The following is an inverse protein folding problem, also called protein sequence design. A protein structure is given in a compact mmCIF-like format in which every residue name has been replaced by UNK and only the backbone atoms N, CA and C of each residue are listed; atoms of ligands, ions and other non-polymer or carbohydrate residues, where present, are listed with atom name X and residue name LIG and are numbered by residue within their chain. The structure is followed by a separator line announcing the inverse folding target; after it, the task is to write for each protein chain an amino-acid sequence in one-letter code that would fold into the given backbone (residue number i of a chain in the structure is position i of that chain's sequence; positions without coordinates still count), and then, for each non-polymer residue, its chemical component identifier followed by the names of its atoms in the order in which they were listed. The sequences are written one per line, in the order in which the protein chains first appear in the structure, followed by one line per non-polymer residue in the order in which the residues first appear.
data_IF_212966191105
#
_entry.id   IF_212966191105
#
_cell.length_a   1.000
_cell.length_b   1.000
_cell.length_c   1.000
_cell.angle_alpha   90.00
_cell.angle_beta   90.00
_cell.angle_gamma   90.00
#
_symmetry.space_group_name_H-M   'P 1'
#
loop_
_entity.id
_entity.type
_entity.pdbx_description
1 polymer ?
#
# COMPACT_ATOMS: atom_id res chain seq x y z
N UNK A 1 -30.11 -9.40 5.75
CA UNK A 1 -29.48 -8.87 7.37
C UNK A 1 -29.15 -7.44 7.30
N UNK A 2 -29.39 -6.49 8.48
CA UNK A 2 -29.56 -5.50 8.66
C UNK A 2 -27.80 -5.22 8.47
N UNK A 3 -27.45 -4.09 7.89
CA UNK A 3 -26.45 -3.53 7.50
C UNK A 3 -25.85 -2.61 8.44
N UNK A 4 -24.63 -2.45 9.04
CA UNK A 4 -24.54 -1.61 9.68
C UNK A 4 -24.36 -0.25 9.14
N UNK A 5 -24.60 1.23 10.21
CA UNK A 5 -24.57 2.48 9.53
C UNK A 5 -23.60 2.75 8.87
N UNK A 6 -22.16 2.63 9.63
CA UNK A 6 -21.19 3.13 8.70
C UNK A 6 -20.35 1.63 8.88
N UNK A 7 -19.66 1.89 7.49
CA UNK A 7 -18.42 0.76 7.24
C UNK A 7 -17.25 1.16 6.61
N UNK A 8 -16.15 0.65 7.16
CA UNK A 8 -14.71 1.06 7.24
C UNK A 8 -14.19 0.17 6.02
N UNK A 9 -13.61 0.56 4.67
CA UNK A 9 -13.68 -0.46 3.94
C UNK A 9 -12.99 0.19 2.87
N UNK A 10 -11.82 -0.75 1.98
CA UNK A 10 -11.14 -0.50 0.79
C UNK A 10 -11.81 0.32 -0.38
N UNK A 11 -11.37 0.64 -1.66
CA UNK A 11 -11.72 1.42 -2.52
C UNK A 11 -12.34 0.16 -3.30
N UNK A 12 -11.87 -0.64 -3.35
CA UNK A 12 -11.99 -2.27 -4.20
C UNK A 12 -13.60 -3.13 -4.10
N UNK A 13 -14.28 -2.57 -2.94
CA UNK A 13 -15.83 -2.57 -2.00
C UNK A 13 -16.56 -1.33 -2.28
N UNK A 14 -16.32 0.03 -1.95
CA UNK A 14 -16.28 0.88 -1.84
C UNK A 14 -17.50 1.47 -3.20
N UNK A 15 -16.70 0.87 -4.60
CA UNK A 15 -17.28 1.33 -5.81
C UNK A 15 -18.29 1.02 -6.38
N UNK A 16 -18.48 -0.78 -6.17
CA UNK A 16 -19.21 -1.91 -6.11
C UNK A 16 -20.37 -1.52 -5.71
N UNK A 17 -20.44 -1.31 -4.15
CA UNK A 17 -21.66 -1.12 -3.01
C UNK A 17 -22.31 0.08 -3.30
N UNK A 18 -21.41 1.05 -3.78
CA UNK A 18 -22.01 2.57 -4.64
C UNK A 18 -23.12 2.27 -5.71
N UNK A 19 -22.48 1.62 -6.26
CA UNK A 19 -23.42 1.27 -7.65
C UNK A 19 -24.33 0.20 -7.51
N UNK A 20 -24.65 -0.94 -6.31
CA UNK A 20 -25.66 -1.72 -6.05
C UNK A 20 -26.19 -1.21 -5.23
N UNK A 21 -25.81 0.00 -4.78
CA UNK A 21 -27.66 0.86 -3.66
C UNK A 21 -27.09 0.34 -2.40
N UNK A 22 -26.45 0.06 -1.99
CA UNK A 22 -26.16 -0.40 -0.55
C UNK A 22 -25.03 0.97 0.19
N UNK A 23 -24.43 1.62 -0.52
CA UNK A 23 -24.17 3.00 0.06
C UNK A 23 -24.94 4.32 -0.28
N UNK A 24 -25.34 5.24 0.90
CA UNK A 24 -26.05 6.13 0.54
C UNK A 24 -24.97 7.52 0.32
N UNK A 25 -24.92 7.25 -0.70
CA UNK A 25 -24.02 8.19 -1.75
C UNK A 25 -24.25 9.23 -2.06
N UNK A 26 -25.45 9.77 -1.56
CA UNK A 26 -25.63 11.28 -1.25
C UNK A 26 -25.25 11.85 0.35
N UNK A 27 -25.78 10.78 1.08
CA UNK A 27 -25.08 11.40 2.23
C UNK A 27 -24.13 11.47 2.28
N UNK A 28 -23.10 10.52 2.20
CA UNK A 28 -21.33 10.08 1.86
C UNK A 28 -20.56 11.93 1.15
N UNK A 29 -21.27 12.07 -0.26
CA UNK A 29 -20.73 13.21 -0.64
C UNK A 29 -21.51 14.31 0.47
N UNK A 30 -22.47 14.46 0.92
CA UNK A 30 -22.64 15.71 1.80
C UNK A 30 -21.80 16.02 2.80
N UNK A 31 -21.50 14.85 3.48
CA UNK A 31 -19.95 14.83 4.75
C UNK A 31 -19.06 15.45 3.79
N UNK A 32 -18.16 15.07 2.24
CA UNK A 32 -17.27 15.45 2.12
C UNK A 32 -17.06 16.98 1.58
N UNK A 33 -18.57 17.35 1.36
CA UNK A 33 -18.93 18.71 1.05
C UNK A 33 -18.80 19.37 2.45
N UNK A 34 -19.51 18.79 3.53
CA UNK A 34 -19.57 19.97 4.71
C UNK A 34 -18.01 19.96 5.26
N UNK A 35 -16.57 18.83 5.16
CA UNK A 35 -15.63 18.80 5.56
C UNK A 35 -14.74 19.69 4.56
N UNK A 36 -15.59 19.82 3.95
CA UNK A 36 -14.56 20.66 2.45
C UNK A 36 -13.40 20.32 1.67
N UNK A 37 -13.97 19.71 0.42
CA UNK A 37 -13.38 19.07 -0.81
C UNK A 37 -11.86 19.55 -0.93
N UNK A 38 -11.45 20.76 -0.46
CA UNK A 38 -10.15 21.29 -0.85
C UNK A 38 -8.93 20.55 0.33
N UNK A 39 -9.80 19.79 1.17
CA UNK A 39 -8.64 19.32 2.35
C UNK A 39 -8.67 17.94 2.58
N UNK A 40 -9.03 17.48 1.47
CA UNK A 40 -8.88 15.51 0.99
C UNK A 40 -7.63 16.23 -0.20
N UNK A 41 -6.89 15.37 0.03
CA UNK A 41 -5.82 14.69 -1.39
C UNK A 41 -6.67 14.48 -2.51
N UNK A 42 -6.57 15.21 -3.87
CA UNK A 42 -7.11 15.07 -4.23
C UNK A 42 -7.51 13.89 -5.51
N UNK A 43 -6.52 13.02 -5.46
CA UNK A 43 -6.51 11.60 -5.39
C UNK A 43 -7.82 10.84 -4.93
N UNK A 44 -7.59 11.03 -3.42
CA UNK A 44 -8.66 9.95 -2.50
C UNK A 44 -10.41 10.04 -3.31
N UNK A 45 -10.29 11.33 -3.43
CA UNK A 45 -11.79 11.96 -3.85
C UNK A 45 -12.05 11.35 -5.35
N UNK A 46 -10.99 11.28 -6.20
CA UNK A 46 -11.25 10.92 -7.54
C UNK A 46 -11.61 9.87 -7.86
N UNK A 47 -10.86 9.00 -7.34
CA UNK A 47 -11.14 7.55 -6.85
C UNK A 47 -12.41 6.89 -6.49
N UNK A 48 -12.94 8.14 -5.66
CA UNK A 48 -13.94 7.13 -5.10
C UNK A 48 -15.37 7.95 -5.81
N UNK A 49 -15.42 8.27 -6.55
CA UNK A 49 -16.32 9.52 -7.83
C UNK A 49 -17.23 8.46 -8.25
N UNK A 50 -18.53 8.75 -7.59
CA UNK A 50 -19.83 7.61 -8.89
C UNK A 50 -20.42 8.95 -9.74
N UNK A 51 -19.97 8.99 -10.33
CA UNK A 51 -20.82 9.84 -11.32
C UNK A 51 -20.34 11.27 -11.08
N UNK A 52 -20.82 12.64 -10.92
CA UNK A 52 -20.89 13.59 -10.03
C UNK A 52 -20.32 13.80 -8.64
N UNK A 53 -20.37 13.06 -8.25
CA UNK A 53 -20.60 12.66 -6.62
C UNK A 53 -19.49 11.66 -6.12
N UNK A 54 -19.05 11.81 -5.08
CA UNK A 54 -18.02 10.96 -4.07
C UNK A 54 -19.14 10.24 -3.57
N UNK A 55 -18.92 8.86 -3.20
CA UNK A 55 -19.60 7.45 -3.18
C UNK A 55 -19.15 7.27 -1.45
N UNK A 56 -18.12 7.62 -0.98
CA UNK A 56 -17.78 7.32 0.03
C UNK A 56 -16.90 8.67 0.87
N UNK A 57 -16.41 8.59 1.69
CA UNK A 57 -15.38 9.74 2.61
C UNK A 57 -13.67 9.06 3.09
N UNK A 58 -13.08 9.53 1.96
CA UNK A 58 -11.82 8.79 2.24
C UNK A 58 -11.35 8.95 3.69
N UNK A 59 -10.34 8.53 4.65
CA UNK A 59 -10.43 8.09 5.36
C UNK A 59 -8.44 7.94 5.77
N UNK A 60 -7.97 7.20 5.13
CA UNK A 60 -6.29 7.17 5.37
C UNK A 60 -5.95 6.11 4.22
N UNK A 61 -4.84 5.82 3.90
CA UNK A 61 -3.76 5.24 2.92
C UNK A 61 -2.87 4.56 2.91
N UNK A 62 -2.65 3.91 2.76
CA UNK A 62 -1.03 3.08 3.08
C UNK A 62 -0.04 3.31 1.25
N UNK A 63 1.02 3.07 0.92
CA UNK A 63 1.50 2.36 -0.12
C UNK A 63 2.45 1.00 -0.07
N UNK A 64 2.35 0.40 -1.04
CA UNK A 64 3.45 -0.56 -1.31
C UNK A 64 4.84 0.57 -1.53
N UNK A 65 5.87 -0.16 -1.21
CA UNK A 65 7.14 0.07 -0.97
C UNK A 65 8.43 -1.04 -1.16
N UNK A 66 9.47 -0.35 -1.59
CA UNK A 66 10.53 -1.58 -1.98
C UNK A 66 10.98 -0.96 -0.15
N UNK A 67 11.49 -2.40 0.45
CA UNK A 67 12.19 -2.43 1.26
C UNK A 67 13.64 -2.80 1.43
N UNK A 68 14.52 -2.13 2.01
CA UNK A 68 15.71 -3.25 1.54
C UNK A 68 16.75 -2.88 2.59
N UNK A 69 17.62 -3.61 2.54
CA UNK A 69 18.72 -3.88 3.53
C UNK A 69 19.68 -2.69 2.67
N UNK A 70 19.93 -1.34 3.71
CA UNK A 70 21.13 -0.28 3.12
C UNK A 70 22.60 -0.51 3.63
N UNK A 71 22.66 -1.35 4.58
CA UNK A 71 23.62 -1.90 4.79
C UNK A 71 24.62 -2.52 3.52
N UNK A 72 23.44 -3.42 3.52
CA UNK A 72 24.39 -4.96 2.42
C UNK A 72 24.24 -4.19 0.81
N UNK A 73 23.79 -3.24 0.32
CA UNK A 73 23.86 -2.06 -0.42
C UNK A 73 25.10 -1.37 -0.63
N UNK A 74 25.01 -0.73 0.20
CA UNK A 74 26.21 -0.40 0.78
C UNK A 74 27.56 -0.73 0.42
N UNK A 75 27.64 -1.67 1.77
CA UNK A 75 28.60 -2.52 1.48
C UNK A 75 29.28 -3.06 0.48
N UNK A 76 27.89 -3.87 -0.70
CA UNK A 76 28.47 -3.80 -2.45
C UNK A 76 28.24 -2.41 -3.17
N UNK A 77 28.30 -1.53 -2.85
CA UNK A 77 28.46 -0.33 -4.12
C UNK A 77 27.49 -0.28 -4.84
N UNK A 78 26.37 -0.49 -4.28
CA UNK A 78 25.43 -0.70 -4.94
C UNK A 78 23.97 0.66 -4.89
N UNK A 79 23.52 1.35 -5.87
CA UNK A 79 22.39 2.05 -5.69
C UNK A 79 21.63 1.81 -5.14
N UNK A 80 20.87 2.53 -4.57
CA UNK A 80 19.57 2.32 -4.12
C UNK A 80 18.53 1.65 -5.32
N UNK A 81 17.79 0.97 -4.62
CA UNK A 81 16.75 -0.19 -5.38
C UNK A 81 15.37 0.81 -6.16
N UNK A 82 16.16 2.14 -6.59
CA UNK A 82 14.79 3.06 -7.03
C UNK A 82 13.81 2.25 -8.55
N UNK A 83 14.58 1.42 -9.24
CA UNK A 83 14.23 0.94 -9.94
C UNK A 83 14.45 -0.10 -10.65
N UNK A 84 13.93 -0.91 -11.40
CA UNK A 84 14.20 -2.09 -12.04
C UNK A 84 15.49 -2.64 -12.47
N UNK A 85 16.44 -1.91 -13.00
CA UNK A 85 17.61 -2.01 -13.62
C UNK A 85 18.70 -2.50 -11.96
N UNK A 86 18.29 -1.42 -11.05
CA UNK A 86 19.09 -1.33 -10.39
C UNK A 86 18.75 -2.85 -8.37
N UNK A 87 17.46 -2.86 -8.94
CA UNK A 87 16.74 -4.48 -8.07
C UNK A 87 17.71 -5.25 -8.94
N UNK A 88 17.76 -5.62 -10.15
CA UNK A 88 18.25 -6.65 -11.38
C UNK A 88 19.84 -6.72 -11.21
N UNK A 89 20.61 -5.44 -10.14
CA UNK A 89 22.22 -5.42 -10.46
C UNK A 89 21.91 -5.66 -8.78
N UNK A 90 21.23 -5.56 -8.20
CA UNK A 90 21.00 -6.14 -7.01
C UNK A 90 20.86 -7.55 -6.36
N UNK A 91 20.03 -8.07 -7.25
CA UNK A 91 19.67 -9.80 -6.72
C UNK A 91 20.95 -10.34 -7.73
N UNK A 92 21.63 -9.87 -8.39
CA UNK A 92 22.56 -10.60 -9.05
C UNK A 92 23.92 -10.28 -8.03
N UNK A 93 23.94 -9.29 -7.24
CA UNK A 93 25.35 -9.12 -6.66
C UNK A 93 24.75 -9.85 -5.48
N UNK A 94 23.75 -9.65 -4.54
CA UNK A 94 23.51 -10.14 -3.67
C UNK A 94 22.75 -11.49 -3.17
N UNK A 95 22.75 -12.45 -3.95
CA UNK A 95 22.44 -13.70 -3.87
C UNK A 95 23.30 -14.46 -3.77
N UNK A 96 23.03 -15.84 -3.13
CA UNK A 96 24.22 -16.43 -2.35
C UNK A 96 23.71 -17.66 -1.89
N UNK A 97 24.30 -18.82 -0.86
CA UNK A 97 23.77 -19.85 -0.77
C UNK A 97 22.80 -19.80 0.38
N UNK A 98 22.98 -18.62 1.18
CA UNK A 98 21.86 -18.23 2.20
C UNK A 98 21.26 -17.12 1.93
N UNK A 99 20.90 -16.31 0.78
CA UNK A 99 20.56 -15.28 0.41
C UNK A 99 19.61 -14.98 -0.74
N UNK A 100 18.50 -15.55 -0.73
CA UNK A 100 17.44 -14.91 -1.72
C UNK A 100 17.74 -13.52 -2.67
N UNK A 101 17.99 -13.47 -3.70
CA UNK A 101 18.01 -12.06 -3.97
C UNK A 101 16.83 -11.13 -4.27
N UNK A 102 15.66 -11.93 -4.02
CA UNK A 102 14.33 -10.94 -3.89
C UNK A 102 13.02 -12.24 -3.23
N UNK A 103 12.65 -11.44 -2.53
CA UNK A 103 11.14 -12.53 -2.35
C UNK A 103 10.18 -11.80 -2.98
N UNK A 104 9.42 -12.14 -3.77
CA UNK A 104 8.52 -11.79 -4.34
C UNK A 104 6.99 -12.86 -4.12
N UNK A 105 5.78 -11.53 -4.12
CA UNK A 105 4.64 -12.53 -4.04
C UNK A 105 4.47 -13.44 -5.00
N UNK A 106 4.08 -14.96 -4.61
CA UNK A 106 3.85 -15.57 -6.15
C UNK A 106 2.98 -16.62 -5.88
N UNK A 107 2.11 -16.63 -4.50
CA UNK A 107 0.83 -17.14 -4.48
C UNK A 107 -0.39 -16.28 -4.84
N UNK A 108 -0.92 -17.19 -5.79
CA UNK A 108 -2.25 -16.27 -6.81
C UNK A 108 -3.57 -16.30 -6.70
N UNK A 109 -3.91 -16.98 -5.20
CA UNK A 109 -4.83 -16.61 -4.70
C UNK A 109 -5.36 -15.61 -3.35
N UNK A 110 -4.29 -14.93 -2.97
CA UNK A 110 -3.80 -14.13 -2.41
C UNK A 110 -4.26 -12.54 -2.51
N UNK A 111 -4.45 -11.74 -2.21
CA UNK A 111 -4.41 -10.28 -2.78
C UNK A 111 -3.15 -9.50 -2.80
N UNK A 112 -2.30 -9.99 -1.49
CA UNK A 112 -0.51 -9.52 -1.69
C UNK A 112 0.28 -9.68 -2.67
N UNK A 113 -0.22 -10.63 -3.84
CA UNK A 113 0.66 -11.26 -5.28
C UNK A 113 -0.57 -9.74 -6.06
N UNK A 114 -1.15 -9.60 -5.89
CA UNK A 114 -1.71 -8.16 -6.86
C UNK A 114 -1.43 -6.98 -5.96
N UNK A 115 -1.36 -6.51 -5.28
CA UNK A 115 -0.83 -5.38 -4.58
C UNK A 115 0.34 -5.44 -4.96
N UNK A 116 1.41 -6.29 -5.04
CA UNK A 116 3.00 -6.22 -5.43
C UNK A 116 2.79 -6.30 -6.79
N UNK A 117 1.92 -6.66 -7.49
CA UNK A 117 2.36 -7.09 -9.20
C UNK A 117 1.81 -5.80 -9.50
N UNK A 118 0.64 -4.88 -9.11
CA UNK A 118 -0.05 -4.10 -9.14
C UNK A 118 0.83 -3.02 -9.12
N UNK A 119 1.81 -3.16 -8.26
CA UNK A 119 2.93 -1.82 -7.88
C UNK A 119 4.26 -1.75 -8.82
N UNK A 120 4.60 -2.77 -9.04
CA UNK A 120 5.56 -3.10 -10.62
C UNK A 120 4.85 -2.52 -11.63
N UNK A 121 3.62 -3.05 -12.13
CA UNK A 121 2.98 -2.38 -13.16
C UNK A 121 3.15 -0.84 -13.06
N UNK A 122 2.43 -0.26 -12.54
CA UNK A 122 1.81 0.81 -12.17
C UNK A 122 3.46 2.14 -11.78
N UNK A 123 4.20 1.15 -11.43
CA UNK A 123 5.97 1.86 -11.51
C UNK A 123 6.18 1.99 -13.16
N UNK A 124 5.86 0.96 -13.52
CA UNK A 124 6.47 1.57 -15.21
C UNK A 124 5.60 1.40 -16.54
N UNK A 125 4.29 2.25 -15.80
CA UNK A 125 3.26 2.99 -16.02
C UNK A 125 2.16 2.34 -16.78
N UNK A 126 2.07 0.85 -16.44
CA UNK A 126 1.10 -0.01 -16.65
C UNK A 126 -0.16 0.25 -15.76
N UNK A 127 -1.86 0.68 -16.45
CA UNK A 127 -2.54 0.76 -15.42
C UNK A 127 -3.52 -0.50 -16.35
N UNK A 128 -4.32 -1.32 -15.38
CA UNK A 128 -5.34 -2.62 -16.30
C UNK A 128 -6.22 -1.78 -16.39
N UNK A 129 -6.89 -0.82 -15.39
CA UNK A 129 -8.23 -0.22 -15.35
C UNK A 129 -8.20 0.65 -16.59
N UNK A 130 -7.36 1.18 -17.11
CA UNK A 130 -7.14 2.62 -18.00
C UNK A 130 -8.38 1.98 -19.30
N UNK A 131 -8.90 3.01 -19.73
CA UNK A 131 -9.86 2.93 -21.02
C UNK A 131 -9.31 2.84 -22.22
N UNK A 132 -9.16 1.92 -23.04
CA UNK A 132 -8.60 1.28 -24.19
C UNK A 132 -7.32 0.07 -23.85
N UNK A 133 -7.65 -0.30 -22.49
CA UNK A 133 -7.03 -1.71 -21.97
C UNK A 133 -5.73 -1.47 -22.35
N UNK A 134 -4.98 -3.31 -22.26
CA UNK A 134 -3.45 -3.37 -22.39
C UNK A 134 -2.84 -2.87 -24.05
N UNK A 135 -3.17 -3.15 -24.56
CA UNK A 135 -3.51 -2.73 -26.32
C UNK A 135 -2.26 -1.77 -26.03
N UNK A 136 -2.54 -0.17 -25.85
CA UNK A 136 -1.79 0.62 -26.06
C UNK A 136 -0.24 0.78 -25.27
N UNK A 137 -0.44 -0.31 -23.95
CA UNK A 137 0.57 -0.02 -23.11
C UNK A 137 1.51 -1.63 -23.03
N UNK A 138 1.25 -2.85 -24.35
CA UNK A 138 1.73 -3.84 -24.48
C UNK A 138 3.69 -3.87 -24.32
N UNK A 139 4.44 -2.87 -24.36
CA UNK A 139 5.72 -2.91 -24.39
C UNK A 139 5.82 -2.81 -23.27
N UNK A 140 5.13 -1.55 -22.29
CA UNK A 140 5.12 -1.69 -20.91
C UNK A 140 4.67 -2.76 -19.91
N UNK A 141 3.88 -3.50 -20.19
CA UNK A 141 2.97 -4.36 -19.44
C UNK A 141 3.93 -5.87 -19.82
N UNK A 142 4.67 -5.98 -21.00
CA UNK A 142 5.85 -7.10 -21.33
C UNK A 142 7.08 -6.96 -20.48
N UNK A 143 7.29 -5.57 -20.84
CA UNK A 143 8.51 -5.09 -19.69
C UNK A 143 8.39 -5.65 -18.03
N UNK A 144 7.00 -5.15 -17.87
CA UNK A 144 6.96 -5.14 -16.19
C UNK A 144 6.95 -6.67 -15.87
N UNK A 145 5.91 -7.54 -16.46
CA UNK A 145 5.85 -9.21 -16.28
C UNK A 145 7.46 -9.86 -16.27
N UNK A 146 8.25 -9.50 -17.48
CA UNK A 146 9.40 -10.21 -17.49
C UNK A 146 10.43 -9.74 -16.46
N UNK A 147 10.21 -8.52 -15.66
CA UNK A 147 10.70 -7.91 -14.42
C UNK A 147 10.59 -8.63 -13.34
N UNK A 148 8.88 -8.92 -13.26
CA UNK A 148 8.73 -10.03 -12.21
C UNK A 148 8.74 -10.99 -12.60
N UNK A 149 8.82 -11.96 -13.16
CA UNK A 149 9.36 -13.36 -13.35
C UNK A 149 11.09 -13.32 -12.99
N UNK A 150 12.15 -12.01 -13.20
CA UNK A 150 13.24 -12.14 -12.57
C UNK A 150 12.92 -11.91 -10.81
N UNK A 151 11.91 -11.11 -9.90
CA UNK A 151 12.07 -11.41 -8.79
C UNK A 151 11.50 -12.82 -8.49
N UNK A 152 10.60 -13.51 -9.06
CA UNK A 152 10.41 -14.74 -8.62
C UNK A 152 11.72 -15.68 -8.64
N UNK A 153 12.39 -15.62 -9.91
CA UNK A 153 13.14 -16.82 -10.07
C UNK A 153 14.60 -16.16 -8.99
N UNK A 154 14.55 -14.59 -8.21
CA UNK A 154 15.02 -14.61 -7.05
C UNK A 154 15.06 -15.42 -6.00
N UNK A 155 13.60 -15.59 -5.49
CA UNK A 155 12.69 -15.61 -4.72
C UNK A 155 12.62 -17.46 -4.42
N UNK A 156 12.89 -17.81 -3.04
CA UNK A 156 12.34 -19.35 -2.48
C UNK A 156 11.34 -19.53 -3.37
N UNK A 157 11.48 -21.23 -3.95
CA UNK A 157 10.74 -21.79 -4.67
C UNK A 157 8.98 -21.72 -3.72
N UNK A 158 8.05 -22.02 -4.82
CA UNK A 158 6.74 -22.26 -3.89
C UNK A 158 5.79 -21.12 -3.34
N UNK A 159 4.96 -21.23 -3.22
CA UNK A 159 3.99 -20.56 -2.87
C UNK A 159 4.11 -19.08 -1.83
N UNK A 160 4.36 -17.82 -1.79
CA UNK A 160 5.13 -16.56 -1.15
C UNK A 160 4.11 -15.67 -1.08
N UNK A 161 3.50 -15.42 0.10
CA UNK A 161 2.93 -13.99 0.42
C UNK A 161 3.09 -13.38 1.80
N UNK A 162 2.75 -12.44 1.95
CA UNK A 162 2.96 -11.89 3.19
C UNK A 162 4.03 -11.63 3.78
N UNK A 163 3.20 -12.90 4.72
CA UNK A 163 3.91 -13.88 5.74
C UNK A 163 5.52 -14.56 5.58
N UNK A 164 5.74 -15.01 4.24
CA UNK A 164 7.07 -15.91 3.89
C UNK A 164 7.73 -14.74 4.04
N UNK A 165 7.22 -13.40 2.58
CA UNK A 165 7.82 -12.01 2.55
C UNK A 165 8.99 -11.61 3.85
N UNK A 166 8.02 -11.32 4.71
CA UNK A 166 8.32 -10.61 5.92
C UNK A 166 8.84 -11.81 6.64
N UNK A 167 9.18 -12.80 6.98
CA UNK A 167 9.30 -13.87 7.72
C UNK A 167 11.03 -13.54 7.39
N UNK A 168 11.46 -13.76 5.45
CA UNK A 168 12.44 -13.95 5.12
C UNK A 168 13.80 -12.68 5.67
N UNK A 169 12.55 -11.68 5.16
CA UNK A 169 13.10 -10.28 5.32
C UNK A 169 13.97 -9.72 6.99
N UNK A 170 13.09 -10.46 7.65
CA UNK A 170 13.22 -10.37 9.58
C UNK A 170 14.41 -11.90 9.88
N UNK A 171 14.73 -12.65 9.18
CA UNK A 171 15.71 -13.52 9.07
C UNK A 171 17.27 -13.14 8.38
N UNK A 172 16.87 -11.64 7.79
CA UNK A 172 18.05 -11.60 7.08
C UNK A 172 18.76 -12.39 5.77
N UNK A 173 17.29 -13.24 5.54
CA UNK A 173 17.89 -14.11 4.37
C UNK A 173 17.29 -13.40 2.95
N UNK A 174 16.96 -12.41 2.74
CA UNK A 174 16.63 -11.64 1.85
C UNK A 174 16.97 -10.34 1.84
N UNK A 175 17.80 -9.20 0.56
CA UNK A 175 18.51 -8.05 0.99
C UNK A 175 16.87 -7.17 0.48
N UNK A 176 16.05 -7.90 0.01
CA UNK A 176 15.12 -6.88 -0.70
C UNK A 176 13.27 -7.82 -0.73
N UNK A 177 11.92 -6.53 -0.39
CA UNK A 177 11.04 -7.09 -0.66
C UNK A 177 10.25 -6.03 -1.10
N UNK A 178 8.88 -6.21 -1.63
CA UNK A 178 8.40 -5.34 -1.80
C UNK A 178 6.90 -5.71 -0.46
N UNK A 179 6.71 -4.43 0.25
CA UNK A 179 5.76 -4.78 1.33
C UNK A 179 5.09 -3.49 1.88
N UNK A 180 4.16 -3.37 2.75
CA UNK A 180 3.52 -2.36 3.60
C UNK A 180 4.26 -1.68 4.75
N UNK A 181 3.67 -0.46 4.97
CA UNK A 181 4.33 0.34 5.98
C UNK A 181 4.33 -0.41 7.65
N UNK A 182 3.02 -1.47 7.52
CA UNK A 182 2.97 -2.11 8.43
C UNK A 182 3.78 -3.17 9.00
N UNK A 183 5.31 -3.11 8.36
CA UNK A 183 6.26 -3.71 8.93
C UNK A 183 7.26 -2.61 9.60
N UNK A 184 7.06 -1.31 9.96
CA UNK A 184 7.45 0.08 10.92
C UNK A 184 7.28 -0.99 12.47
N UNK A 185 6.56 -1.12 13.14
CA UNK A 185 6.74 -1.58 14.08
C UNK A 185 7.05 -2.33 14.65
N UNK A 186 7.41 -3.70 13.76
CA UNK A 186 7.93 -4.69 14.11
C UNK A 186 9.22 -4.46 13.83
N UNK A 187 9.70 -3.78 12.82
CA UNK A 187 11.15 -3.29 12.88
C UNK A 187 11.79 -2.30 13.70
N UNK A 188 10.81 -1.46 14.27
CA UNK A 188 10.88 -0.33 15.38
C UNK A 188 10.82 -1.42 16.91
N UNK A 189 10.72 -2.89 16.90
CA UNK A 189 10.43 -3.60 18.06
C UNK A 189 9.20 -3.06 19.34
N UNK A 190 8.10 -2.45 18.74
CA UNK A 190 7.09 -2.18 19.29
C UNK A 190 6.31 -3.28 19.28
N UNK A 191 6.51 -4.09 18.51
CA UNK A 191 5.24 -5.43 18.35
C UNK A 191 6.41 -6.82 18.46
N UNK A 192 5.40 -7.60 18.98
CA UNK A 192 6.03 -8.93 19.49
C UNK A 192 5.78 -10.13 18.52
N UNK A 193 4.70 -9.57 17.97
CA UNK A 193 3.77 -10.50 17.06
C UNK A 193 4.37 -11.26 15.82
N UNK A 194 6.00 -10.65 15.74
CA UNK A 194 6.49 -11.00 15.24
C UNK A 194 7.92 -10.40 14.98
N UNK A 195 8.93 -10.46 15.96
CA UNK A 195 9.91 -9.85 15.75
C UNK A 195 11.21 -10.21 14.59
N UNK A 196 11.85 -9.12 14.38
CA UNK A 196 12.85 -9.79 13.48
C UNK A 196 13.67 -10.52 14.84
N UNK A 197 13.82 -11.86 13.60
CA UNK A 197 14.43 -13.18 13.95
C UNK A 197 16.62 -12.87 14.05
N UNK A 198 16.65 -11.80 12.90
CA UNK A 198 17.63 -11.20 12.88
C UNK A 198 18.41 -10.65 13.55
N UNK A 199 18.06 -9.57 14.95
CA UNK A 199 18.72 -8.98 15.45
C UNK A 199 18.68 -10.39 16.93
N UNK A 200 19.96 -9.80 17.21
CA UNK A 200 20.24 -10.37 19.14
C UNK A 200 19.27 -10.80 19.52
N UNK A 201 19.03 -9.07 20.13
CA UNK A 201 17.78 -9.05 21.05
C UNK A 201 16.14 -8.65 19.95
N UNK A 202 15.41 -9.58 20.32
CA UNK A 202 14.33 -9.30 19.52
C UNK A 202 13.24 -7.83 20.09
N UNK A 203 13.71 -7.18 20.75
CA UNK A 203 13.25 -5.86 20.98
C UNK A 203 13.95 -4.59 20.68
N UNK A 204 14.91 -4.69 20.13
CA UNK A 204 15.95 -3.29 19.43
C UNK A 204 15.46 -3.39 18.26
N UNK A 205 16.03 -2.26 17.64
CA UNK A 205 15.88 -1.54 16.45
C UNK A 205 17.46 -2.16 15.53
N UNK A 206 18.05 -2.88 15.42
CA UNK A 206 19.02 -3.21 14.64
C UNK A 206 18.57 -3.30 13.25
N UNK A 207 17.72 -4.27 13.19
CA UNK A 207 17.37 -4.46 11.64
C UNK A 207 16.30 -2.93 11.11
N UNK A 208 16.09 -2.19 12.06
CA UNK A 208 15.10 -1.13 11.55
C UNK A 208 16.51 0.49 11.13
N UNK A 209 17.71 -0.04 11.93
CA UNK A 209 18.70 0.77 11.38
C UNK A 209 19.47 0.09 10.14
N UNK A 210 19.23 -0.50 9.52
CA UNK A 210 19.90 -1.21 8.88
C UNK A 210 18.82 -1.04 7.72
N UNK A 211 17.58 -0.64 7.29
CA UNK A 211 16.29 -0.76 6.73
C UNK A 211 16.18 0.60 5.79
N UNK A 212 16.19 0.58 4.72
CA UNK A 212 15.30 1.51 3.74
C UNK A 212 14.68 1.68 2.76
N UNK A 213 13.77 2.33 2.56
CA UNK A 213 12.10 2.68 2.20
C UNK A 213 12.67 3.42 0.63
N UNK A 214 12.17 2.42 -0.45
CA UNK A 214 11.95 3.02 -1.81
C UNK A 214 10.47 3.14 -1.90
N UNK A 215 9.86 4.12 -1.59
CA UNK A 215 8.23 5.07 -1.34
C UNK A 215 7.55 5.26 -3.11
N UNK A 216 8.85 5.28 -3.67
CA UNK A 216 8.92 5.96 -5.79
C UNK A 216 9.56 5.34 -6.58
N UNK A 217 8.89 4.30 -6.74
CA UNK A 217 9.57 3.25 -7.90
C UNK A 217 9.27 3.63 -9.29
N UNK A 218 10.47 2.95 -10.02
CA UNK A 218 10.19 3.26 -11.36
C UNK A 218 10.56 1.97 -12.42
N UNK A 219 10.08 2.09 -13.70
CA UNK A 219 11.09 0.93 -14.88
C UNK A 219 11.09 2.10 -16.06
N UNK A 220 11.42 0.81 -16.97
CA UNK A 220 12.30 1.46 -17.89
C UNK A 220 11.01 2.37 -19.01
N UNK A 221 9.95 2.25 -18.97
CA UNK A 221 8.98 2.76 -19.41
C UNK A 221 8.06 3.99 -18.81
N UNK A 222 8.45 4.42 -17.74
CA UNK A 222 7.85 5.05 -16.24
C UNK A 222 9.21 6.19 -16.21
N UNK A 223 10.05 6.60 -16.58
CA UNK A 223 10.89 7.58 -15.35
C UNK A 223 10.29 7.84 -13.94
N UNK A 224 9.30 8.31 -14.02
CA UNK A 224 8.43 9.63 -13.16
C UNK A 224 8.21 8.31 -11.78
N UNK A 225 8.46 7.39 -12.11
CA UNK A 225 7.42 6.08 -10.84
C UNK A 225 6.48 6.09 -10.47
N UNK A 226 5.61 5.58 -9.87
CA UNK A 226 4.59 5.62 -9.47
C UNK A 226 4.58 4.29 -8.17
N UNK A 227 3.18 4.29 -7.42
CA UNK A 227 3.29 3.54 -6.27
C UNK A 227 1.65 3.11 -6.28
N UNK A 228 1.84 1.41 -6.00
CA UNK A 228 0.34 1.21 -5.15
C UNK A 228 -0.14 1.79 -4.06
N UNK A 229 -1.18 1.97 -4.15
CA UNK A 229 -2.00 2.21 -2.97
C UNK A 229 -3.40 2.08 -2.13
N UNK A 230 -3.45 1.88 -1.44
CA UNK A 230 -5.05 1.27 -0.66
C UNK A 230 -5.01 2.59 -0.12
N UNK A 231 -6.65 2.90 -0.29
CA UNK A 231 -7.30 3.99 0.45
C UNK A 231 -8.29 3.35 0.80
N UNK A 232 -8.74 3.81 2.34
CA UNK A 232 -9.67 3.06 2.65
C UNK A 232 -10.76 4.53 3.14
N UNK A 233 -11.97 4.55 3.38
CA UNK A 233 -12.88 4.79 3.09
C UNK A 233 -13.74 4.27 4.34
N UNK A 234 -14.90 5.85 4.57
CA UNK A 234 -16.19 5.38 5.87
C UNK A 234 -17.16 5.45 4.69
N UNK A 235 -18.06 4.92 4.53
CA UNK A 235 -19.27 4.44 4.07
C UNK A 235 -20.47 4.54 4.89
N UNK A 236 -21.58 5.65 4.51
CA UNK A 236 -22.50 5.38 5.11
C UNK A 236 -23.59 4.51 4.06
N UNK A 237 -24.75 3.71 5.06
CA UNK A 237 -25.26 2.66 4.15
C UNK A 237 -26.71 3.11 4.01
N UNK A 238 -27.31 2.45 3.43
CA UNK A 238 -28.62 2.93 2.72
C UNK A 238 -29.85 3.04 3.75
N UNK A 239 -29.54 1.92 4.48
CA UNK A 239 -30.34 1.45 6.06
C UNK A 239 -30.17 2.34 7.11
N UNK A 240 -28.98 3.47 7.05
CA UNK A 240 -28.56 3.76 8.15
C UNK A 240 -29.32 4.58 8.54
N UNK A 241 -29.25 5.00 9.84
CA UNK A 241 -29.64 6.51 10.90
C UNK A 241 -28.87 7.66 10.35
N UNK A 242 -29.22 7.96 8.88
CA UNK A 242 -28.18 8.86 8.42
C UNK A 242 -27.25 9.72 8.80
N UNK A 243 -28.86 10.54 10.41
CA UNK A 243 -28.10 11.58 10.82
C UNK A 243 -27.00 11.45 11.85
N UNK A 244 -27.20 10.08 12.76
CA UNK A 244 -26.29 10.16 13.43
C UNK A 244 -24.98 9.26 12.53
N UNK A 245 -25.22 8.58 11.64
CA UNK A 245 -23.65 8.45 10.69
C UNK A 245 -22.94 9.58 10.53
N UNK A 246 -23.47 10.53 9.77
CA UNK A 246 -22.95 11.72 9.60
C UNK A 246 -22.09 12.30 10.61
N UNK A 247 -22.50 12.12 11.37
CA UNK A 247 -21.89 13.46 12.95
C UNK A 247 -21.25 12.64 13.34
N UNK A 248 -20.92 10.93 13.31
CA UNK A 248 -20.03 10.10 13.40
C UNK A 248 -18.71 10.46 12.36
N UNK A 249 -19.33 10.16 11.19
CA UNK A 249 -17.85 10.71 10.41
C UNK A 249 -17.64 12.03 10.56
N UNK A 250 -18.40 12.51 10.55
CA UNK A 250 -17.97 14.38 10.83
C UNK A 250 -17.17 14.41 11.80
N UNK A 251 -17.29 13.90 13.31
CA UNK A 251 -15.92 13.80 14.38
C UNK A 251 -15.27 13.16 13.53
N UNK A 252 -15.54 11.85 13.38
CA UNK A 252 -13.99 11.18 13.10
C UNK A 252 -12.84 11.35 11.55
N UNK A 253 -13.25 12.19 11.14
CA UNK A 253 -12.84 13.26 10.28
C UNK A 253 -12.41 14.81 10.48
N UNK A 254 -12.63 15.25 11.61
CA UNK A 254 -12.38 16.00 12.46
C UNK A 254 -11.83 16.57 13.75
N UNK A 255 -12.38 16.80 14.57
CA UNK A 255 -11.83 16.57 15.83
C UNK A 255 -11.01 15.39 16.44
N UNK A 256 -11.65 14.20 15.85
CA UNK A 256 -11.53 12.90 16.22
C UNK A 256 -10.00 12.03 15.01
N UNK A 257 -9.70 13.26 14.41
CA UNK A 257 -9.01 12.66 13.05
C UNK A 257 -7.61 11.90 13.66
N UNK A 258 -6.92 12.98 14.57
CA UNK A 258 -5.95 12.45 15.01
C UNK A 258 -5.85 11.52 16.06
N UNK A 259 -6.91 10.63 16.52
CA UNK A 259 -7.06 9.71 16.94
C UNK A 259 -7.47 8.23 16.53
N UNK A 260 -8.13 8.82 15.61
CA UNK A 260 -8.46 7.90 14.73
C UNK A 260 -7.65 7.18 13.67
N UNK A 261 -6.46 8.26 13.42
CA UNK A 261 -4.88 7.78 12.85
C UNK A 261 -3.90 6.83 13.86
N UNK A 262 -4.25 7.22 14.84
CA UNK A 262 -3.38 6.61 15.86
C UNK A 262 -3.77 5.10 16.37
N UNK A 263 -4.62 4.75 15.86
CA UNK A 263 -4.83 2.97 15.94
C UNK A 263 -3.78 2.40 14.63
N UNK A 264 -3.16 1.82 15.16
CA UNK A 264 -2.34 1.30 13.94
C UNK A 264 -1.78 2.47 12.91
N UNK A 265 -0.99 3.24 13.54
CA UNK A 265 -0.20 4.43 12.66
C UNK A 265 0.80 4.24 12.22
N UNK A 266 1.43 3.23 11.66
CA UNK A 266 1.92 2.61 10.46
C UNK A 266 1.02 1.79 9.16
N UNK A 267 -0.02 2.09 9.35
CA UNK A 267 -0.69 1.70 8.17
C UNK A 267 -1.91 2.65 8.04
N UNK A 268 -1.94 3.78 8.76
CA UNK A 268 -3.14 5.31 8.30
C UNK A 268 -2.46 6.18 8.30
N UNK A 269 -1.71 6.84 6.95
CA UNK A 269 -1.33 7.76 6.35
C UNK A 269 -2.65 8.74 6.18
N UNK A 270 -2.44 9.94 6.50
CA UNK A 270 -3.70 10.96 6.40
C UNK A 270 -4.03 11.10 4.71
N UNK A 271 -5.06 11.15 4.55
CA UNK A 271 -5.32 11.74 3.08
C UNK A 271 -6.50 13.09 2.83
N UNK A 272 -6.55 13.35 4.43
CA UNK A 272 -7.25 14.80 4.41
C UNK A 272 -6.11 15.39 5.80
N UNK A 273 -6.36 17.12 5.15
CA UNK A 273 -5.73 17.70 6.41
C UNK A 273 -6.56 17.92 7.28
N UNK A 274 -6.03 17.60 8.49
CA UNK A 274 -6.90 18.51 9.76
C UNK A 274 -7.38 19.39 10.18
N UNK A 275 -7.86 19.37 11.36
CA UNK A 275 -8.17 20.75 11.83
C UNK A 275 -7.43 21.74 11.30
N UNK A 276 -7.36 22.88 11.41
CA UNK A 276 -6.67 24.05 11.51
C UNK A 276 -5.72 24.17 12.66
N UNK A 277 -5.76 23.83 13.41
CA UNK A 277 -5.00 23.16 14.82
C UNK A 277 -4.09 22.39 14.70
N UNK A 278 -4.43 21.26 13.57
CA UNK A 278 -3.74 19.84 13.26
C UNK A 278 -2.53 19.85 12.19
N UNK A 279 -1.06 20.30 12.62
CA UNK A 279 0.25 20.18 11.87
C UNK A 279 0.17 19.05 10.35
#
# INVERSE_FOLDING_TARGET
GNLPDVIYHTLQYVLPWAEAGILDVDANNDVVKALGKKTFAPGALNMAKSGSKIAAVPVDGWTQMVVYRKDLFEKAGLDAPTNYANITKAIKALSGDNMYGFVAATKTDENFMSQVLEHVLLANGVNLVKKGGTKKQGKALKNSLEFYKVLAKASPPGELYWKQSRALYFAGRTPMIIWSPFIMDELAGLRDSAPPTFNVDPTSNELAQKTGFITNFSGPNNKKGAAWADIRYFGITADADTDEAKKFIMYSMDEGYASTLSIAPEGKFPVRRGNSSDP
#
